data_IF_728521593204
#
_entry.id   IF_728521593204
#
_cell.length_a   1.000
_cell.length_b   1.000
_cell.length_c   1.000
_cell.angle_alpha   90.00
_cell.angle_beta   90.00
_cell.angle_gamma   90.00
#
_symmetry.space_group_name_H-M   'P 1'
#
loop_
_entity.id
_entity.type
_entity.pdbx_description
1 polymer ?
#
# COMPACT_ATOMS: atom_id res chain seq x y z
N UNK A 1 27.46 -13.99 -56.33
CA UNK A 1 26.54 -13.39 -54.55
C UNK A 1 25.86 -12.01 -55.01
N UNK A 2 24.60 -11.68 -55.42
CA UNK A 2 23.94 -10.91 -55.85
C UNK A 2 24.05 -9.62 -54.95
N UNK A 3 23.87 -8.66 -55.92
CA UNK A 3 24.31 -7.14 -55.05
C UNK A 3 22.50 -7.34 -54.96
N UNK A 4 22.86 -6.15 -53.21
CA UNK A 4 22.01 -5.60 -52.92
C UNK A 4 21.24 -4.54 -53.41
N UNK A 5 20.26 -4.67 -54.52
CA UNK A 5 19.47 -3.79 -55.15
C UNK A 5 18.41 -3.49 -54.23
N UNK A 6 18.38 -2.16 -54.54
CA UNK A 6 17.17 -1.08 -53.68
C UNK A 6 15.96 -1.63 -53.95
N UNK A 7 15.67 -2.55 -54.43
CA UNK A 7 14.12 -2.90 -54.53
C UNK A 7 14.28 -4.27 -53.32
N UNK A 8 15.08 -4.84 -53.16
CA UNK A 8 15.06 -5.80 -52.17
C UNK A 8 14.90 -5.51 -50.31
N UNK A 9 15.27 -4.20 -50.29
CA UNK A 9 15.25 -3.71 -49.02
C UNK A 9 13.54 -3.97 -48.25
N UNK A 10 13.32 -4.92 -47.55
CA UNK A 10 12.24 -5.27 -47.05
C UNK A 10 11.36 -3.81 -46.95
N UNK A 11 10.34 -2.94 -46.96
CA UNK A 11 9.59 -2.13 -46.72
C UNK A 11 9.52 -1.14 -45.76
N UNK A 12 9.72 -2.31 -44.54
CA UNK A 12 9.51 -2.38 -43.34
C UNK A 12 10.70 -1.51 -42.80
N UNK A 13 11.78 -1.97 -43.49
CA UNK A 13 13.04 -1.21 -43.71
C UNK A 13 13.74 0.51 -44.15
N UNK A 14 12.86 1.19 -44.84
CA UNK A 14 12.96 2.09 -45.67
C UNK A 14 12.25 3.21 -44.80
N UNK A 15 13.36 4.27 -44.03
CA UNK A 15 13.17 5.35 -43.84
C UNK A 15 12.10 6.32 -44.09
N UNK A 16 11.49 6.05 -45.87
CA UNK A 16 10.54 6.86 -46.12
C UNK A 16 9.25 6.54 -46.16
N UNK A 17 9.17 5.39 -45.55
CA UNK A 17 7.67 4.81 -45.56
C UNK A 17 7.53 5.06 -44.48
N UNK A 18 5.84 5.61 -44.50
CA UNK A 18 4.86 6.22 -43.01
C UNK A 18 4.44 5.01 -42.92
N UNK A 19 4.67 3.89 -42.66
CA UNK A 19 3.98 2.93 -42.43
C UNK A 19 3.85 3.17 -40.99
N UNK A 20 2.47 2.50 -40.58
CA UNK A 20 2.71 2.60 -38.76
C UNK A 20 3.60 1.55 -38.24
N UNK A 21 5.00 1.56 -37.79
CA UNK A 21 5.68 0.84 -37.19
C UNK A 21 4.62 0.12 -35.82
N UNK A 22 4.73 -1.29 -35.87
CA UNK A 22 4.24 -1.61 -34.54
C UNK A 22 4.49 -1.42 -33.42
N UNK A 23 3.81 -0.88 -32.43
CA UNK A 23 4.11 -0.24 -31.74
C UNK A 23 4.76 -1.04 -30.43
N UNK A 24 6.21 -1.30 -30.49
CA UNK A 24 6.98 -1.72 -29.23
C UNK A 24 6.50 -1.32 -27.86
N UNK A 25 5.58 -2.28 -26.92
CA UNK A 25 4.97 -2.28 -25.60
C UNK A 25 6.79 -1.43 -25.19
N UNK A 26 6.11 -0.18 -24.91
CA UNK A 26 7.16 0.36 -23.85
C UNK A 26 8.14 -0.40 -22.94
N UNK A 27 9.44 -0.57 -22.65
CA UNK A 27 9.92 -0.94 -20.73
C UNK A 27 9.59 0.36 -20.04
N UNK A 28 9.12 -0.37 -19.03
CA UNK A 28 9.19 0.63 -17.99
C UNK A 28 10.57 2.10 -17.80
N UNK A 29 11.74 1.58 -18.23
CA UNK A 29 12.60 1.81 -18.57
C UNK A 29 13.19 2.87 -19.36
N UNK A 30 12.26 2.71 -20.93
CA UNK A 30 12.06 3.28 -21.71
C UNK A 30 10.68 4.77 -21.49
N UNK A 31 9.99 4.25 -20.71
CA UNK A 31 9.22 5.17 -20.19
C UNK A 31 9.68 6.42 -19.35
N UNK A 32 10.63 5.90 -18.49
CA UNK A 32 11.42 6.95 -17.61
C UNK A 32 12.05 7.26 -18.43
N UNK A 33 12.92 6.79 -19.36
CA UNK A 33 13.54 7.86 -20.30
C UNK A 33 13.10 8.85 -21.32
N UNK A 34 12.35 8.51 -21.93
CA UNK A 34 10.72 9.45 -22.20
C UNK A 34 10.85 11.13 -21.28
N UNK A 35 10.15 10.81 -20.24
CA UNK A 35 9.84 11.49 -19.23
C UNK A 35 10.95 12.41 -19.02
N UNK A 36 12.38 11.52 -18.90
CA UNK A 36 13.93 12.42 -18.37
C UNK A 36 13.66 13.22 -19.74
N UNK A 37 13.99 12.87 -20.91
CA UNK A 37 14.32 13.49 -22.08
C UNK A 37 13.50 14.60 -22.16
N UNK A 38 11.80 14.32 -22.00
CA UNK A 38 11.15 15.80 -21.98
C UNK A 38 11.53 16.88 -21.09
N UNK A 39 11.76 16.46 -19.55
CA UNK A 39 12.29 16.99 -19.14
C UNK A 39 13.63 18.09 -19.06
N UNK A 40 14.68 17.38 -19.18
CA UNK A 40 15.92 18.46 -20.28
C UNK A 40 15.70 19.16 -21.67
N UNK A 41 14.09 18.93 -22.48
CA UNK A 41 14.08 19.97 -23.25
C UNK A 41 13.93 20.64 -22.82
N UNK A 42 13.93 21.38 -21.57
CA UNK A 42 13.53 22.96 -20.90
C UNK A 42 14.63 22.79 -19.42
N UNK A 43 15.53 22.71 -19.04
CA UNK A 43 16.38 22.79 -18.24
C UNK A 43 16.05 24.18 -17.30
N UNK A 44 16.05 25.05 -17.84
CA UNK A 44 15.74 26.27 -17.11
C UNK A 44 13.81 26.23 -16.72
N UNK A 45 13.21 25.39 -16.43
CA UNK A 45 11.71 25.59 -16.51
C UNK A 45 11.69 24.99 -14.91
N UNK A 46 10.79 25.96 -14.12
CA UNK A 46 10.71 25.34 -12.71
C UNK A 46 9.55 24.07 -12.58
N UNK A 47 9.98 22.98 -12.01
CA UNK A 47 8.46 22.21 -11.77
C UNK A 47 8.55 22.55 -10.30
N UNK A 48 6.87 22.78 -10.56
CA UNK A 48 6.10 22.30 -9.38
C UNK A 48 5.97 20.75 -8.56
N UNK A 49 7.02 20.18 -7.70
CA UNK A 49 6.57 19.16 -7.37
C UNK A 49 5.61 18.98 -6.14
N UNK A 50 4.39 18.21 -6.35
CA UNK A 50 3.28 18.46 -5.89
C UNK A 50 3.65 18.26 -4.15
N UNK A 51 3.46 19.13 -3.36
CA UNK A 51 3.24 18.99 -2.08
C UNK A 51 2.53 18.19 -1.52
N UNK A 52 2.58 17.39 -0.47
CA UNK A 52 1.02 16.23 0.28
C UNK A 52 -0.29 16.86 -0.43
N UNK A 53 -1.09 16.07 -0.65
CA UNK A 53 -2.22 16.67 -1.53
C UNK A 53 -3.17 17.09 -0.65
N UNK A 54 -3.56 18.46 -0.30
CA UNK A 54 -4.44 19.12 0.23
C UNK A 54 -5.73 18.21 -0.21
N UNK A 55 -6.32 17.56 1.36
CA UNK A 55 -7.27 17.16 0.86
C UNK A 55 -8.52 17.88 1.15
N UNK A 56 -9.65 17.66 -0.37
CA UNK A 56 -10.48 18.74 -0.93
C UNK A 56 -11.72 19.07 0.72
N UNK A 57 -11.38 20.65 1.21
CA UNK A 57 -12.10 20.59 2.22
C UNK A 57 -13.89 20.93 1.38
N UNK A 58 -14.51 20.99 2.29
CA UNK A 58 -15.72 22.03 1.90
C UNK A 58 -15.58 23.22 2.27
N UNK A 59 -16.47 23.97 0.82
CA UNK A 59 -16.23 25.38 1.18
C UNK A 59 -17.72 25.70 2.68
N UNK A 60 -17.14 26.70 3.53
CA UNK A 60 -17.77 26.65 4.44
C UNK A 60 -18.71 27.62 4.24
N UNK A 61 -20.08 27.35 4.97
CA UNK A 61 -21.13 27.68 4.60
C UNK A 61 -21.07 29.53 4.79
N UNK A 62 -21.68 29.93 3.80
CA UNK A 62 -21.60 31.95 3.99
C UNK A 62 -23.11 32.67 5.25
N UNK A 63 -22.24 33.25 5.68
CA UNK A 63 -22.57 33.92 7.23
C UNK A 63 -23.57 34.37 6.73
N UNK A 64 -23.98 35.35 5.59
CA UNK A 64 -25.48 35.87 5.22
C UNK A 64 -25.90 35.96 4.51
N UNK A 65 -26.97 35.31 4.10
CA UNK A 65 -28.21 34.83 3.16
C UNK A 65 -28.52 36.04 2.74
N UNK A 66 -28.09 36.93 1.67
CA UNK A 66 -29.07 38.33 1.15
C UNK A 66 -30.42 38.23 0.57
N UNK A 67 -30.56 36.63 0.10
CA UNK A 67 -32.02 36.69 -0.93
C UNK A 67 -33.12 35.79 0.11
N UNK A 68 -33.23 36.00 0.92
CA UNK A 68 -34.14 35.42 2.04
C UNK A 68 -35.56 35.97 2.17
N UNK A 69 -36.46 35.04 0.80
CA UNK A 69 -37.51 35.53 1.10
C UNK A 69 -38.45 35.16 2.30
N UNK A 70 -39.37 36.46 3.01
CA UNK A 70 -40.13 36.61 4.33
C UNK A 70 -40.78 35.40 4.25
N UNK A 71 -40.94 34.57 5.57
CA UNK A 71 -41.23 33.62 5.90
C UNK A 71 -42.82 33.38 5.92
N UNK A 72 -43.93 34.01 5.38
CA UNK A 72 -45.10 34.10 5.40
C UNK A 72 -45.50 33.49 3.25
N UNK A 73 -44.39 34.14 2.46
CA UNK A 73 -44.24 33.99 1.25
C UNK A 73 -44.30 32.49 0.74
N UNK A 74 -44.97 32.19 -0.60
CA UNK A 74 -44.75 31.10 -1.25
C UNK A 74 -43.76 30.87 -1.63
N UNK A 75 -44.00 29.54 -2.19
CA UNK A 75 -42.51 28.41 -3.01
C UNK A 75 -42.31 29.09 -4.10
N UNK A 76 -41.10 29.76 -4.27
CA UNK A 76 -40.80 30.29 -5.66
C UNK A 76 -40.33 29.01 -6.16
N UNK A 77 -40.19 29.64 -7.78
CA UNK A 77 -39.76 28.51 -9.16
C UNK A 77 -38.04 27.93 -8.74
N UNK A 78 -37.76 28.84 -8.36
CA UNK A 78 -36.05 28.57 -7.69
C UNK A 78 -35.94 27.90 -6.20
N UNK A 79 -36.88 28.04 -5.89
CA UNK A 79 -36.63 27.28 -4.48
C UNK A 79 -36.05 25.90 -4.43
N UNK A 80 -36.93 25.48 -5.39
CA UNK A 80 -36.38 23.79 -5.41
C UNK A 80 -34.72 23.69 -5.52
N UNK A 81 -34.22 24.70 -6.41
CA UNK A 81 -32.79 24.48 -6.73
C UNK A 81 -32.11 24.76 -5.73
N UNK A 82 -32.72 25.73 -4.65
CA UNK A 82 -31.94 26.03 -3.70
C UNK A 82 -31.95 25.00 -2.58
N UNK A 83 -32.73 24.03 -2.21
CA UNK A 83 -33.02 23.05 -1.90
C UNK A 83 -32.15 21.99 -1.85
N UNK A 84 -32.23 21.47 -3.18
CA UNK A 84 -31.38 21.09 -4.17
C UNK A 84 -29.76 20.68 -3.67
N UNK A 85 -29.36 22.06 -4.23
CA UNK A 85 -27.97 22.51 -3.47
C UNK A 85 -27.60 22.44 -2.29
N UNK A 86 -28.38 22.75 -1.27
CA UNK A 86 -28.22 22.97 -0.03
C UNK A 86 -28.20 21.11 0.48
N UNK A 87 -29.42 20.83 0.24
CA UNK A 87 -28.80 18.55 0.53
C UNK A 87 -28.12 18.43 0.06
N UNK A 88 -27.56 18.60 -0.98
CA UNK A 88 -26.48 17.93 -1.80
C UNK A 88 -24.81 18.27 -1.13
N UNK A 89 -24.80 19.99 -0.78
CA UNK A 89 -23.66 20.37 0.15
C UNK A 89 -23.82 19.54 1.82
N UNK A 90 -24.94 19.46 2.36
CA UNK A 90 -25.35 19.18 3.73
C UNK A 90 -24.97 17.74 3.54
N UNK A 91 -25.16 16.42 2.58
CA UNK A 91 -24.93 15.13 2.34
C UNK A 91 -23.35 15.06 2.39
N UNK A 92 -22.67 15.69 1.42
CA UNK A 92 -21.46 15.73 0.97
C UNK A 92 -20.38 16.24 2.36
N UNK A 93 -20.97 16.99 3.09
CA UNK A 93 -20.50 17.55 4.50
C UNK A 93 -20.59 16.49 5.49
N UNK A 94 -21.68 15.22 5.93
CA UNK A 94 -21.55 14.43 6.67
C UNK A 94 -21.22 13.55 6.64
N UNK A 95 -20.81 12.88 4.98
CA UNK A 95 -19.94 12.40 4.71
C UNK A 95 -18.78 12.53 4.47
N UNK A 96 -17.96 13.92 4.87
CA UNK A 96 -16.90 13.58 5.15
C UNK A 96 -16.27 13.48 6.15
N UNK A 97 -17.30 14.24 7.19
CA UNK A 97 -17.04 14.12 8.62
C UNK A 97 -17.01 12.15 8.79
N UNK A 98 -17.80 11.50 8.16
CA UNK A 98 -17.88 10.29 8.81
C UNK A 98 -16.67 9.50 8.13
N UNK A 99 -16.49 9.84 7.05
CA UNK A 99 -15.28 9.26 6.49
C UNK A 99 -13.61 9.89 7.31
N UNK A 100 -13.84 10.98 7.92
CA UNK A 100 -12.39 11.66 8.52
C UNK A 100 -12.61 10.97 9.96
N UNK A 101 -13.43 10.87 10.77
CA UNK A 101 -14.29 9.89 11.87
C UNK A 101 -13.59 7.92 11.74
N UNK A 102 -13.87 7.62 10.66
CA UNK A 102 -13.37 6.41 10.26
C UNK A 102 -12.24 6.04 9.96
N UNK A 103 -11.46 7.30 9.06
CA UNK A 103 -9.62 7.16 9.14
C UNK A 103 -9.42 7.23 10.17
N UNK A 104 -9.59 8.24 10.85
CA UNK A 104 -9.24 8.56 12.57
C UNK A 104 -9.05 7.28 13.57
N UNK A 105 -10.32 6.49 13.44
CA UNK A 105 -10.27 5.37 14.14
C UNK A 105 -9.46 4.35 13.74
N UNK A 106 -9.97 4.06 12.06
CA UNK A 106 -8.57 2.84 11.85
C UNK A 106 -6.86 3.83 11.67
N UNK A 107 -6.70 4.51 11.37
CA UNK A 107 -5.13 5.07 11.75
C UNK A 107 -4.70 4.49 13.15
N UNK A 108 -5.96 4.85 14.45
CA UNK A 108 -5.70 4.78 15.98
C UNK A 108 -5.52 3.00 16.33
N UNK A 109 -6.36 2.40 15.56
CA UNK A 109 -6.13 0.58 15.62
C UNK A 109 -4.94 0.33 15.18
N UNK A 110 -4.81 0.95 13.59
CA UNK A 110 -3.24 0.75 13.06
C UNK A 110 -2.16 0.55 13.68
N UNK A 111 -1.91 2.19 14.80
CA UNK A 111 -0.68 2.26 15.65
C UNK A 111 -1.05 1.44 16.72
N UNK A 112 -1.94 1.58 17.53
CA UNK A 112 -2.30 0.35 18.68
C UNK A 112 -1.32 -1.10 18.12
N UNK A 113 -1.90 -1.69 16.73
CA UNK A 113 -1.41 -2.89 16.54
C UNK A 113 0.01 -3.06 16.37
N UNK A 114 0.70 -1.97 15.25
CA UNK A 114 2.21 -1.54 15.11
C UNK A 114 2.76 -1.50 16.64
N UNK A 115 2.47 -0.87 17.48
CA UNK A 115 3.01 -1.24 18.55
C UNK A 115 3.39 -1.86 19.08
N UNK A 116 1.78 -2.95 19.40
CA UNK A 116 1.66 -4.06 20.26
C UNK A 116 2.66 -4.77 19.82
N UNK A 117 2.70 -5.12 18.25
CA UNK A 117 3.47 -6.19 17.38
C UNK A 117 5.24 -5.97 17.69
N UNK A 118 5.53 -4.36 18.01
CA UNK A 118 6.64 -3.90 17.99
C UNK A 118 7.40 -4.22 20.08
N UNK A 119 6.34 -4.02 20.69
CA UNK A 119 6.41 -4.51 22.00
C UNK A 119 6.76 -5.88 21.83
N UNK A 120 6.16 -6.77 21.70
CA UNK A 120 6.32 -8.46 21.70
C UNK A 120 7.66 -8.70 20.62
N UNK A 121 8.09 -7.92 19.84
CA UNK A 121 9.55 -8.46 19.18
C UNK A 121 10.64 -7.92 20.06
N UNK A 122 10.19 -6.54 20.47
CA UNK A 122 11.22 -5.96 21.46
C UNK A 122 11.62 -7.27 22.73
N UNK A 123 10.79 -7.32 23.28
CA UNK A 123 10.84 -8.48 24.25
C UNK A 123 11.23 -10.07 24.14
N UNK A 124 10.59 -10.20 23.13
CA UNK A 124 11.72 -11.28 22.37
C UNK A 124 12.71 -11.62 21.92
N UNK A 125 13.25 -10.35 21.65
CA UNK A 125 14.50 -10.06 20.77
C UNK A 125 15.76 -9.62 22.11
N UNK A 126 15.21 -8.94 23.62
CA UNK A 126 15.48 -8.67 24.46
C UNK A 126 15.86 -9.72 25.21
N UNK A 127 14.72 -10.60 25.42
CA UNK A 127 15.19 -11.88 26.36
C UNK A 127 15.78 -13.04 25.34
N UNK A 128 15.80 -13.09 24.10
CA UNK A 128 17.10 -13.87 23.71
C UNK A 128 18.51 -13.17 23.40
N UNK A 129 18.59 -11.78 23.65
CA UNK A 129 19.60 -10.59 24.05
C UNK A 129 20.21 -11.19 25.26
N UNK A 130 19.63 -11.28 26.46
CA UNK A 130 20.15 -11.29 27.94
C UNK A 130 20.24 -13.14 27.72
N UNK A 131 19.94 -13.93 27.34
CA UNK A 131 20.08 -15.62 26.83
C UNK A 131 21.65 -15.40 26.10
N UNK A 132 21.90 -14.27 25.65
CA UNK A 132 23.41 -14.29 24.59
C UNK A 132 24.38 -14.04 25.86
N UNK A 133 24.20 -12.72 26.13
CA UNK A 133 25.12 -12.15 27.47
C UNK A 133 25.12 -12.93 28.36
N UNK A 134 24.57 -13.50 29.10
CA UNK A 134 24.79 -14.35 29.95
C UNK A 134 25.61 -16.01 29.49
N UNK A 135 25.48 -16.28 28.08
CA UNK A 135 26.10 -17.30 27.79
C UNK A 135 27.76 -16.73 27.21
N UNK A 136 27.70 -15.31 27.38
CA UNK A 136 29.22 -14.92 26.74
C UNK A 136 30.02 -14.80 28.04
N UNK A 137 29.08 -14.36 29.06
CA UNK A 137 29.51 -14.00 30.81
C UNK A 137 29.82 -15.46 30.87
N UNK A 138 29.21 -16.40 30.95
CA UNK A 138 30.05 -17.79 31.18
C UNK A 138 31.09 -17.96 30.68
N UNK A 139 31.18 -18.21 29.16
CA UNK A 139 32.29 -18.46 28.60
C UNK A 139 33.20 -17.26 29.28
N UNK A 140 33.67 -16.42 29.39
CA UNK A 140 34.42 -15.69 29.86
C UNK A 140 35.01 -15.77 31.13
N UNK A 141 34.31 -16.14 32.31
CA UNK A 141 34.36 -16.70 33.24
C UNK A 141 34.84 -17.49 33.41
N UNK A 142 34.82 -18.93 32.38
CA UNK A 142 35.15 -20.32 32.07
C UNK A 142 36.31 -20.50 32.11
N UNK A 143 37.05 -19.04 30.71
CA UNK A 143 38.17 -18.71 29.90
C UNK A 143 38.78 -18.06 31.01
N UNK A 144 39.30 -17.14 32.06
CA UNK A 144 39.57 -16.63 33.10
C UNK A 144 39.85 -17.54 34.08
N UNK A 145 38.89 -18.50 34.21
CA UNK A 145 39.44 -19.35 35.73
C UNK A 145 40.24 -20.63 35.07
N UNK A 146 40.17 -20.61 33.91
CA UNK A 146 41.02 -22.23 33.21
C UNK A 146 42.40 -21.25 32.95
N UNK A 147 42.58 -19.94 32.87
CA UNK A 147 43.49 -18.75 32.74
C UNK A 147 44.68 -19.13 34.22
N UNK A 148 43.58 -18.99 35.40
CA UNK A 148 44.23 -19.50 36.59
C UNK A 148 44.70 -20.87 36.81
N UNK A 149 44.02 -22.00 36.62
CA UNK A 149 44.66 -23.19 37.00
C UNK A 149 45.23 -23.96 35.59
N UNK A 150 46.25 -23.15 35.63
CA UNK A 150 47.23 -24.37 34.17
C UNK A 150 48.22 -24.41 34.99
N UNK A 151 48.11 -25.53 35.82
CA UNK A 151 49.43 -26.30 36.45
C UNK A 151 48.65 -27.80 36.34
N UNK A 152 48.83 -28.95 35.59
CA UNK A 152 48.68 -30.21 35.54
C UNK A 152 47.24 -30.89 35.90
N UNK A 153 46.43 -31.91 35.35
CA UNK A 153 46.78 -33.16 35.68
C UNK A 153 45.89 -33.88 34.65
N UNK A 154 46.28 -34.68 33.31
CA UNK A 154 45.57 -35.38 32.59
C UNK A 154 44.73 -36.58 33.06
N UNK A 155 43.83 -37.07 32.29
CA UNK A 155 42.54 -38.20 33.34
C UNK A 155 41.49 -38.25 32.82
N UNK A 156 41.07 -38.46 31.44
CA UNK A 156 39.87 -39.10 30.99
C UNK A 156 39.31 -40.59 31.74
N UNK A 157 37.95 -41.11 31.50
CA UNK A 157 37.27 -40.94 30.33
C UNK A 157 35.26 -41.30 31.52
N UNK A 158 34.22 -40.51 30.68
CA UNK A 158 33.48 -41.39 30.17
C UNK A 158 31.99 -41.28 30.44
N UNK A 159 31.17 -41.16 29.29
CA UNK A 159 30.11 -41.13 28.66
C UNK A 159 28.66 -40.90 29.58
N UNK A 160 27.89 -40.05 28.24
CA UNK A 160 26.24 -40.22 28.56
C UNK A 160 25.94 -39.93 27.37
N UNK A 161 25.24 -39.51 26.20
CA UNK A 161 23.61 -38.88 25.50
C UNK A 161 24.24 -38.32 24.62
N UNK A 162 24.57 -38.86 23.14
CA UNK A 162 24.01 -38.64 21.78
C UNK A 162 22.52 -37.83 21.36
N UNK A 163 22.47 -36.78 20.90
CA UNK A 163 21.42 -36.47 20.25
C UNK A 163 21.22 -35.18 19.82
N UNK A 164 21.31 -35.27 18.27
CA UNK A 164 20.77 -34.24 17.05
C UNK A 164 20.75 -32.86 17.39
N UNK A 165 22.38 -32.32 16.69
CA UNK A 165 22.35 -30.65 16.45
C UNK A 165 21.10 -30.68 14.96
N UNK A 166 19.76 -30.67 14.66
CA UNK A 166 19.08 -30.11 13.77
C UNK A 166 19.51 -28.96 13.25
N UNK A 167 20.09 -28.72 12.08
CA UNK A 167 20.92 -27.51 11.53
C UNK A 167 19.36 -26.99 10.72
N UNK A 168 18.79 -25.61 11.42
CA UNK A 168 18.15 -25.36 10.54
C UNK A 168 18.47 -24.78 8.91
N UNK A 169 17.70 -25.94 8.12
CA UNK A 169 18.02 -25.04 6.88
C UNK A 169 16.91 -23.90 6.41
N UNK A 170 16.86 -22.96 5.72
CA UNK A 170 16.17 -22.18 5.48
C UNK A 170 15.17 -22.51 4.19
N UNK A 171 14.01 -22.36 4.73
CA UNK A 171 12.64 -22.91 3.96
C UNK A 171 11.92 -21.94 2.66
N UNK A 172 12.74 -22.76 1.78
CA UNK A 172 12.48 -22.77 -0.06
C UNK A 172 11.32 -22.99 -0.87
N UNK A 173 10.27 -23.02 0.35
CA UNK A 173 9.03 -23.56 -0.95
C UNK A 173 8.13 -21.99 -0.77
N UNK A 174 8.51 -21.59 -2.09
CA UNK A 174 7.52 -20.55 -2.86
C UNK A 174 6.24 -21.01 -2.46
N UNK A 175 5.03 -20.28 -2.86
CA UNK A 175 3.67 -20.66 -3.29
C UNK A 175 3.63 -20.76 -4.14
N UNK A 176 3.41 -22.27 -4.09
CA UNK A 176 2.31 -22.91 -5.29
C UNK A 176 1.25 -22.22 -6.28
N UNK A 177 1.77 -21.98 -7.51
CA UNK A 177 0.45 -21.15 -7.94
C UNK A 177 -0.46 -22.19 -8.42
N UNK A 178 -1.83 -22.45 -8.04
CA UNK A 178 -2.37 -23.00 -8.90
C UNK A 178 -3.18 -22.72 -9.79
N UNK A 179 -3.19 -23.60 -10.79
CA UNK A 179 -3.66 -23.10 -12.67
C UNK A 179 -3.80 -24.16 -13.49
N UNK A 180 -5.26 -24.15 -13.40
CA UNK A 180 -5.89 -24.94 -14.52
C UNK A 180 -7.36 -23.92 -14.50
N UNK A 181 -7.73 -22.75 -15.46
CA UNK A 181 -8.19 -23.13 -16.74
C UNK A 181 -9.11 -24.26 -16.49
N UNK A 182 -10.64 -24.33 -16.77
CA UNK A 182 -11.12 -22.98 -18.11
C UNK A 182 -12.91 -22.82 -17.76
N UNK A 183 -12.82 -21.42 -18.31
CA UNK A 183 -14.04 -20.75 -18.94
C UNK A 183 -15.44 -21.28 -18.76
N UNK A 184 -16.04 -20.17 -18.64
CA UNK A 184 -17.78 -20.29 -19.26
C UNK A 184 -18.32 -18.87 -18.53
N UNK A 185 -18.63 -18.11 -19.72
CA UNK A 185 -19.14 -16.80 -19.80
C UNK A 185 -20.47 -16.69 -19.73
N UNK A 186 -20.72 -16.01 -19.05
CA UNK A 186 -22.64 -15.65 -19.04
C UNK A 186 -22.79 -14.49 -17.57
N UNK A 187 -22.65 -13.29 -17.74
CA UNK A 187 -24.23 -12.32 -18.24
C UNK A 187 -24.90 -11.79 -17.57
N UNK A 188 -24.17 -10.54 -17.50
CA UNK A 188 -25.14 -9.91 -16.23
C UNK A 188 -26.68 -9.73 -15.96
N UNK A 189 -27.15 -9.64 -15.21
CA UNK A 189 -28.15 -9.49 -14.07
C UNK A 189 -28.29 -8.48 -12.91
N UNK A 190 -28.10 -7.43 -12.95
CA UNK A 190 -28.50 -6.78 -12.03
C UNK A 190 -30.22 -6.67 -10.93
N UNK A 191 -30.52 -6.88 -10.24
CA UNK A 191 -31.95 -7.03 -9.42
C UNK A 191 -31.46 -6.59 -8.37
N UNK A 192 -32.58 -5.22 -8.42
CA UNK A 192 -32.34 -4.68 -7.04
C UNK A 192 -32.90 -5.19 -5.76
N UNK A 193 -32.24 -4.98 -4.92
CA UNK A 193 -32.73 -5.16 -3.39
C UNK A 193 -33.28 -4.28 -3.17
N UNK A 194 -34.48 -4.26 -2.63
CA UNK A 194 -35.18 -3.22 -2.25
C UNK A 194 -35.07 -2.80 -0.75
N UNK A 195 -34.82 -1.54 -0.53
CA UNK A 195 -34.76 -1.14 0.66
C UNK A 195 -35.06 -1.49 2.54
N UNK A 196 -34.78 -2.42 2.71
CA UNK A 196 -35.27 -3.08 3.82
C UNK A 196 -35.64 -1.11 4.97
N UNK A 197 -36.80 -0.96 4.78
CA UNK A 197 -37.07 0.01 5.71
C UNK A 197 -37.39 0.22 7.33
N UNK A 198 -36.37 0.59 8.21
CA UNK A 198 -36.63 0.66 9.50
C UNK A 198 -37.88 1.05 10.11
N UNK A 199 -38.87 -0.05 10.52
CA UNK A 199 -39.79 0.17 11.20
C UNK A 199 -39.49 0.21 12.68
N UNK A 200 -39.49 1.67 13.51
CA UNK A 200 -39.43 1.91 14.61
C UNK A 200 -41.19 2.15 15.12
N UNK A 201 -41.53 1.20 16.07
CA UNK A 201 -42.42 0.63 16.69
C UNK A 201 -42.45 1.34 17.68
N UNK A 202 -43.11 2.44 18.18
CA UNK A 202 -43.03 3.26 19.34
C UNK A 202 -43.82 2.78 20.30
N UNK A 203 -43.31 1.90 21.70
CA UNK A 203 -44.47 1.69 22.38
C UNK A 203 -44.64 2.50 23.26
N UNK A 204 -45.88 2.78 23.96
CA UNK A 204 -46.54 3.41 25.06
C UNK A 204 -46.43 2.74 26.18
#
# INVERSE_FOLDING_TARGET
>A
MSEPIPESIPTSADPRSKRPTKKRALTPRDAYASSVEALFAKPDRDIAIPTSAVGKPLAAPPEIVANVQGSSAGAGSGEFHVYKASRRREYERLRLMDEEVKQEQEEKAARERREDLEKKDREKTEKNRLKREKARLRKERAKQGKKDTGSEREGTPSAAAENGKKKLKPNTSGPKADKTEDAQNQGGEVKNVEEIGLVIEDDD
#
